data_IF_441630938191
#
_entry.id   IF_441630938191
#
_cell.length_a   1.000
_cell.length_b   1.000
_cell.length_c   1.000
_cell.angle_alpha   90.00
_cell.angle_beta   90.00
_cell.angle_gamma   90.00
#
_symmetry.space_group_name_H-M   'P 1'
#
loop_
_entity.id
_entity.type
_entity.pdbx_description
1 polymer ?
#
# COMPACT_ATOMS: atom_id res chain seq x y z
N UNK A 1 -0.34 -35.35 13.81
CA UNK A 1 -0.66 -34.05 13.83
C UNK A 1 0.07 -33.37 13.12
N UNK A 2 0.13 -32.95 11.76
CA UNK A 2 0.80 -32.23 11.15
C UNK A 2 0.21 -30.57 11.72
N UNK A 3 1.19 -29.96 12.69
CA UNK A 3 0.92 -28.45 12.57
C UNK A 3 1.32 -27.71 11.52
N UNK A 4 0.60 -27.36 10.36
CA UNK A 4 0.32 -26.57 9.21
C UNK A 4 0.93 -25.11 9.24
N UNK A 5 2.32 -25.08 8.73
CA UNK A 5 3.13 -24.04 8.81
C UNK A 5 2.03 -22.86 8.46
N UNK A 6 1.90 -22.21 9.86
CA UNK A 6 1.18 -20.69 9.69
C UNK A 6 1.68 -20.08 8.44
N UNK A 7 0.93 -19.51 7.25
CA UNK A 7 1.57 -18.76 6.50
C UNK A 7 2.04 -17.62 6.20
N UNK A 8 3.06 -17.03 5.71
CA UNK A 8 3.28 -15.87 5.99
C UNK A 8 2.60 -14.74 5.53
N UNK A 9 1.96 -13.51 6.55
CA UNK A 9 1.51 -12.66 6.37
C UNK A 9 1.82 -11.68 5.81
N UNK A 10 0.81 -9.89 5.75
CA UNK A 10 1.65 -9.20 4.91
C UNK A 10 2.06 -8.11 5.93
N UNK A 11 1.73 -8.35 7.66
CA UNK A 11 2.56 -7.50 8.52
C UNK A 11 3.55 -8.44 8.94
N UNK A 12 3.73 -8.98 9.01
CA UNK A 12 5.14 -10.43 9.15
C UNK A 12 6.18 -9.90 7.90
N UNK A 13 5.69 -9.25 6.69
CA UNK A 13 6.60 -8.49 6.13
C UNK A 13 6.90 -7.25 6.05
N UNK A 14 5.54 -6.41 6.42
CA UNK A 14 6.20 -5.03 6.74
C UNK A 14 6.33 -4.91 7.92
N UNK A 15 5.82 -5.45 8.78
CA UNK A 15 5.62 -4.94 10.19
C UNK A 15 4.91 -4.43 10.51
N UNK A 16 4.63 -4.29 12.01
CA UNK A 16 2.75 -4.26 12.55
C UNK A 16 2.70 -2.60 13.08
N UNK A 17 3.69 -1.58 12.43
CA UNK A 17 3.16 -0.27 11.96
C UNK A 17 2.28 -0.06 11.46
N UNK A 18 0.69 0.83 11.86
CA UNK A 18 0.08 1.56 10.44
C UNK A 18 0.75 2.14 9.43
N UNK A 19 1.24 2.72 9.12
CA UNK A 19 1.89 3.45 8.13
C UNK A 19 2.56 2.34 6.89
N UNK A 20 3.55 1.74 7.32
CA UNK A 20 3.83 0.91 6.26
C UNK A 20 2.48 0.04 5.85
N UNK A 21 1.83 -0.64 6.39
CA UNK A 21 0.62 -1.55 5.99
C UNK A 21 -0.66 -0.31 5.26
N UNK A 22 -0.48 1.02 5.53
CA UNK A 22 -1.35 1.95 5.07
C UNK A 22 -0.99 2.25 3.63
N UNK A 23 0.70 2.30 3.13
CA UNK A 23 1.38 2.86 2.30
C UNK A 23 1.20 1.62 1.33
N UNK A 24 1.25 0.37 1.87
CA UNK A 24 0.97 -1.14 1.36
C UNK A 24 -0.26 -1.23 0.65
N UNK A 25 -1.26 -1.00 1.62
CA UNK A 25 -3.28 -0.39 1.54
C UNK A 25 -3.47 0.26 0.38
N UNK A 26 -3.11 1.60 0.09
CA UNK A 26 -2.74 2.18 -1.03
C UNK A 26 -2.73 1.58 -2.31
N UNK A 27 -1.23 1.11 -2.59
CA UNK A 27 -1.03 0.51 -3.24
C UNK A 27 -1.73 -1.03 -4.11
N UNK A 28 -2.11 -1.78 -3.03
CA UNK A 28 -2.69 -3.35 -3.32
C UNK A 28 -4.11 -2.61 -3.86
N UNK A 29 -5.24 -1.24 -3.09
CA UNK A 29 -6.36 -0.94 -3.46
C UNK A 29 -6.34 -0.14 -5.22
N UNK A 30 -5.00 0.77 -5.52
CA UNK A 30 -5.09 0.67 -6.88
C UNK A 30 -4.44 -0.48 -7.40
N UNK A 31 -3.80 -1.84 -7.51
CA UNK A 31 -3.32 -2.59 -8.40
C UNK A 31 -4.71 -3.48 -8.53
N UNK A 32 -5.49 -3.43 -7.37
CA UNK A 32 -6.70 -4.26 -7.40
C UNK A 32 -8.03 -3.47 -8.47
N UNK A 33 -7.92 -1.95 -8.67
CA UNK A 33 -8.38 -1.52 -9.61
C UNK A 33 -8.09 -1.69 -11.42
N UNK A 34 -6.70 -2.19 -10.77
CA UNK A 34 -6.25 -2.25 -12.48
C UNK A 34 -6.29 -3.73 -12.97
N UNK A 35 -6.70 -4.58 -12.33
CA UNK A 35 -6.69 -6.24 -12.62
C UNK A 35 -7.31 -6.47 -13.38
N UNK A 36 -9.15 -5.48 -13.70
CA UNK A 36 -10.12 -5.50 -14.76
C UNK A 36 -9.78 -5.15 -15.97
N UNK A 37 -8.50 -4.15 -15.99
CA UNK A 37 -7.70 -3.88 -17.62
C UNK A 37 -6.82 -4.32 -17.77
N UNK A 38 -5.70 -5.37 -16.71
CA UNK A 38 -4.95 -6.26 -16.84
C UNK A 38 -4.86 -7.48 -16.32
N UNK A 39 -5.65 -8.65 -16.84
CA UNK A 39 -5.82 -9.74 -16.09
C UNK A 39 -4.55 -10.01 -16.34
N UNK A 40 -3.43 -10.06 -16.53
CA UNK A 40 -2.16 -11.01 -16.56
C UNK A 40 -1.15 -9.95 -15.06
N UNK A 41 -1.95 -9.62 -14.23
CA UNK A 41 -0.92 -8.70 -13.61
C UNK A 41 -1.10 -9.56 -12.54
N UNK A 42 -0.11 -9.70 -11.50
CA UNK A 42 0.49 -10.22 -10.28
C UNK A 42 0.99 -9.29 -8.91
N UNK A 43 0.40 -9.51 -8.37
CA UNK A 43 0.83 -8.55 -6.74
C UNK A 43 2.01 -8.88 -6.15
N UNK A 44 3.26 -8.23 -6.36
CA UNK A 44 4.26 -8.52 -5.76
C UNK A 44 4.56 -8.11 -4.20
N UNK A 45 5.13 -8.85 -3.19
CA UNK A 45 5.57 -7.64 -1.97
C UNK A 45 7.15 -8.11 -2.21
N UNK A 46 7.46 -7.29 -1.99
CA UNK A 46 9.47 -7.49 -1.95
C UNK A 46 9.78 -7.34 -0.41
N UNK A 47 10.05 -7.96 0.15
CA UNK A 47 10.50 -7.85 1.98
C UNK A 47 11.57 -6.95 1.93
N UNK A 48 12.73 -6.90 3.20
CA UNK A 48 13.86 -6.39 3.36
C UNK A 48 13.59 -5.68 4.14
N UNK A 49 14.61 -4.54 3.52
CA UNK A 49 14.85 -2.62 4.81
C UNK A 49 14.00 -2.24 4.58
N UNK A 50 13.09 -1.92 2.98
CA UNK A 50 12.08 -1.17 2.42
C UNK A 50 11.33 -1.91 1.93
N UNK A 51 10.65 -2.85 2.70
CA UNK A 51 9.18 -3.65 2.15
C UNK A 51 8.50 -2.62 0.90
N UNK A 52 8.37 -3.29 -0.27
CA UNK A 52 7.63 -2.64 -1.73
C UNK A 52 6.48 -3.59 -1.86
N UNK A 53 5.61 -2.75 -2.26
CA UNK A 53 4.51 -3.57 -3.44
C UNK A 53 4.01 -2.90 -4.53
N UNK A 54 4.04 -4.21 -5.40
CA UNK A 54 4.75 -3.65 -6.92
C UNK A 54 3.74 -4.72 -7.62
N UNK A 55 3.39 -4.45 -8.87
CA UNK A 55 3.12 -4.98 -10.17
C UNK A 55 3.82 -6.02 -11.13
N UNK A 56 3.45 -7.27 -11.32
CA UNK A 56 3.82 -7.65 -12.45
C UNK A 56 3.55 -8.25 -13.76
N UNK A 57 3.76 -7.46 -14.58
CA UNK A 57 2.69 -7.50 -15.47
C UNK A 57 3.39 -8.05 -16.80
N UNK A 58 3.42 -9.80 -17.13
CA UNK A 58 4.00 -10.66 -17.70
C UNK A 58 5.37 -10.56 -17.45
N UNK A 59 6.92 -9.93 -17.92
CA UNK A 59 8.23 -9.78 -17.60
C UNK A 59 8.22 -8.28 -17.02
N UNK A 60 7.57 -7.44 -16.76
CA UNK A 60 7.86 -5.85 -16.38
C UNK A 60 7.06 -5.58 -15.03
N UNK A 61 7.97 -4.96 -14.41
CA UNK A 61 7.77 -4.20 -13.14
C UNK A 61 6.90 -3.02 -13.16
N UNK A 62 5.79 -2.99 -12.50
CA UNK A 62 5.36 -1.55 -12.40
C UNK A 62 4.85 -1.12 -11.07
N UNK A 63 4.94 0.05 -10.61
CA UNK A 63 4.85 1.12 -9.69
C UNK A 63 3.23 1.71 -10.02
N UNK A 64 2.62 2.02 -8.62
CA UNK A 64 1.53 2.45 -8.24
C UNK A 64 1.88 3.99 -8.54
N UNK A 65 3.11 4.54 -8.11
CA UNK A 65 3.54 6.24 -7.61
C UNK A 65 3.33 5.87 -6.19
N UNK A 66 4.10 7.18 -5.87
CA UNK A 66 4.39 7.12 -3.93
C UNK A 66 3.02 7.39 -3.33
N UNK A 67 2.39 5.94 -2.72
CA UNK A 67 2.05 5.97 -1.44
C UNK A 67 2.09 7.30 -0.34
N UNK A 68 0.99 8.01 0.60
CA UNK A 68 1.72 8.73 1.24
C UNK A 68 1.47 8.41 2.23
N UNK A 69 2.50 8.72 3.87
CA UNK A 69 1.93 8.19 5.42
C UNK A 69 0.41 8.82 5.62
N UNK A 70 0.35 8.18 6.71
CA UNK A 70 -0.78 8.32 7.52
C UNK A 70 -1.11 9.77 8.23
N UNK A 71 0.67 10.35 8.53
CA UNK A 71 0.61 11.27 9.22
C UNK A 71 0.85 12.90 8.18
N UNK A 72 0.22 12.79 6.97
CA UNK A 72 0.37 13.13 5.85
C UNK A 72 -0.78 14.64 5.67
N UNK A 73 -0.50 15.91 5.65
CA UNK A 73 -1.95 16.88 5.69
C UNK A 73 -2.27 16.75 3.79
N UNK A 74 -2.07 15.93 3.58
CA UNK A 74 -2.66 15.77 2.06
C UNK A 74 -4.66 14.79 2.54
N UNK A 75 -5.23 15.76 1.55
CA UNK A 75 -6.51 14.57 1.47
C UNK A 75 -6.56 13.56 0.80
N UNK A 76 -6.22 12.45 1.73
CA UNK A 76 -6.06 11.11 1.97
C UNK A 76 -6.86 10.34 0.82
N UNK A 77 -8.40 10.77 0.52
CA UNK A 77 -9.25 10.21 -0.06
C UNK A 77 -8.83 10.48 -1.81
N UNK A 78 -8.79 11.75 -1.89
CA UNK A 78 -8.77 12.09 -3.31
C UNK A 78 -7.27 11.89 -3.83
N UNK A 79 -6.25 12.02 -2.67
CA UNK A 79 -5.16 11.34 -3.19
C UNK A 79 -4.97 9.64 -3.93
N UNK A 80 -5.81 8.83 -2.91
CA UNK A 80 -5.80 7.51 -3.41
C UNK A 80 -6.96 7.34 -4.50
N UNK A 81 -8.22 8.01 -4.73
CA UNK A 81 -8.58 8.51 -6.37
C UNK A 81 -7.51 8.61 -7.01
N UNK A 82 -7.01 9.56 -6.98
CA UNK A 82 -6.21 10.27 -8.35
C UNK A 82 -5.03 8.99 -9.08
N UNK A 83 -4.67 8.26 -7.80
CA UNK A 83 -3.96 6.94 -7.80
C UNK A 83 -4.07 6.08 -8.93
N UNK A 84 -5.51 5.44 -8.76
CA UNK A 84 -6.02 4.56 -9.48
C UNK A 84 -6.52 5.14 -10.59
N UNK A 85 -6.48 6.48 -10.74
CA UNK A 85 -6.61 6.99 -12.71
C UNK A 85 -5.63 7.03 -13.09
N UNK A 86 -4.95 7.21 -12.62
CA UNK A 86 -3.05 7.30 -13.42
C UNK A 86 -2.41 5.88 -13.56
N UNK A 87 -1.47 5.87 -14.65
CA UNK A 87 -1.38 4.86 -15.32
C UNK A 87 -0.23 4.05 -14.27
N UNK A 88 -0.03 2.71 -14.52
CA UNK A 88 1.17 2.12 -13.61
C UNK A 88 2.84 2.48 -14.42
N UNK A 89 3.35 3.06 -13.89
CA UNK A 89 4.20 3.11 -14.31
C UNK A 89 5.17 2.05 -14.56
N UNK A 90 6.19 2.66 -14.75
CA UNK A 90 7.51 1.42 -15.30
C UNK A 90 8.77 1.47 -14.22
N UNK A 91 8.68 0.13 -13.75
CA UNK A 91 10.17 0.22 -13.11
C UNK A 91 11.37 -0.25 -13.71
N UNK A 92 12.35 0.17 -13.26
CA UNK A 92 13.32 -0.63 -13.59
C UNK A 92 13.83 -1.42 -12.73
N UNK A 93 13.14 -1.91 -12.11
CA UNK A 93 13.94 -3.16 -11.35
C UNK A 93 13.72 -4.69 -11.70
N UNK A 94 14.85 -4.94 -11.89
CA UNK A 94 15.37 -6.50 -12.07
C UNK A 94 14.45 -7.35 -11.06
N UNK A 95 13.23 -8.12 -11.21
CA UNK A 95 12.70 -8.58 -10.73
C UNK A 95 13.48 -10.39 -10.43
N UNK A 96 14.74 -10.50 -11.24
CA UNK A 96 15.46 -11.71 -11.36
C UNK A 96 16.33 -11.76 -10.27
N UNK A 97 16.98 -10.51 -9.69
CA UNK A 97 17.43 -10.08 -8.68
C UNK A 97 16.96 -10.60 -7.14
N UNK A 98 15.92 -10.67 -6.74
CA UNK A 98 14.97 -10.65 -6.24
C UNK A 98 14.52 -11.95 -6.27
N UNK A 99 14.55 -13.23 -7.33
CA UNK A 99 13.69 -14.22 -7.35
C UNK A 99 15.18 -15.14 -6.93
N UNK A 100 15.98 -14.77 -6.13
CA UNK A 100 16.97 -15.48 -5.41
C UNK A 100 16.64 -14.99 -3.79
N UNK A 101 16.19 -14.07 -3.79
CA UNK A 101 15.87 -13.77 -2.45
C UNK A 101 14.54 -14.55 -1.52
N UNK A 102 14.75 -15.13 -0.57
CA UNK A 102 13.00 -15.62 0.36
C UNK A 102 12.77 -14.52 0.88
N UNK A 103 12.54 -13.11 -0.21
CA UNK A 103 11.82 -12.09 0.03
C UNK A 103 11.15 -11.55 -0.72
N UNK A 104 10.90 -12.38 -1.50
CA UNK A 104 9.61 -12.35 -2.88
C UNK A 104 8.30 -13.02 -2.80
N UNK A 105 7.21 -11.91 -2.54
CA UNK A 105 6.34 -12.95 -2.23
C UNK A 105 4.86 -12.72 -2.90
N UNK A 106 4.18 -13.30 -3.24
CA UNK A 106 2.92 -13.03 -3.78
C UNK A 106 1.46 -12.45 -3.17
N UNK A 107 1.20 -11.87 -3.51
CA UNK A 107 -0.88 -12.21 -3.09
C UNK A 107 -1.91 -12.18 -4.24
N UNK A 108 -2.61 -12.72 -3.53
CA UNK A 108 -3.80 -13.25 -4.26
C UNK A 108 -4.57 -11.98 -4.07
N UNK A 109 -5.44 -11.41 -5.14
CA UNK A 109 -6.49 -10.63 -5.69
C UNK A 109 -7.18 -10.78 -4.14
N UNK A 110 -7.94 -12.03 -4.11
CA UNK A 110 -9.56 -11.99 -3.55
C UNK A 110 -9.16 -11.88 -1.77
N UNK A 111 -7.61 -11.90 -1.40
CA UNK A 111 -7.40 -11.37 -0.04
C UNK A 111 -7.29 -10.09 0.03
N UNK A 112 -7.42 -9.26 -0.56
CA UNK A 112 -6.82 -8.13 -0.57
C UNK A 112 -8.55 -7.21 -0.01
N UNK A 113 -9.50 -7.63 -0.10
CA UNK A 113 -10.84 -6.76 -0.54
C UNK A 113 -10.94 -6.31 1.32
N UNK A 114 -10.69 -6.69 2.18
CA UNK A 114 -10.98 -6.63 3.40
C UNK A 114 -10.00 -5.12 3.86
N UNK A 115 -7.98 -5.84 3.43
CA UNK A 115 -7.26 -4.19 3.27
C UNK A 115 -8.09 -3.12 2.48
N UNK A 116 -8.62 -3.39 1.80
CA UNK A 116 -8.44 -2.04 0.69
C UNK A 116 -10.20 -1.06 1.93
N UNK A 117 -11.00 -1.85 2.56
CA UNK A 117 -12.38 -1.34 2.50
C UNK A 117 -11.31 -0.41 4.36
N UNK A 118 -10.69 -1.23 5.12
CA UNK A 118 -9.95 -0.60 5.89
C UNK A 118 -8.89 0.16 5.33
N UNK A 119 -8.11 0.41 3.99
CA UNK A 119 -7.74 1.62 4.02
C UNK A 119 -8.47 2.51 3.34
N UNK A 120 -9.87 2.33 2.82
CA UNK A 120 -10.37 3.93 2.57
C UNK A 120 -10.89 3.96 4.12
N UNK A 121 -11.59 3.51 4.59
CA UNK A 121 -12.34 4.15 6.14
C UNK A 121 -11.10 4.62 6.68
N UNK A 122 -9.18 4.23 6.49
CA UNK A 122 -8.20 5.27 7.65
C UNK A 122 -8.15 6.32 6.60
N UNK A 123 -8.20 6.50 5.49
CA UNK A 123 -8.26 7.39 4.39
C UNK A 123 -9.20 8.50 4.70
N UNK A 124 -10.56 8.07 5.00
CA UNK A 124 -11.62 9.05 5.47
C UNK A 124 -11.70 9.55 7.10
N UNK A 125 -10.77 8.79 7.67
CA UNK A 125 -10.62 9.31 9.06
C UNK A 125 -9.23 10.01 9.16
N UNK A 126 -8.43 9.87 8.27
CA UNK A 126 -7.18 11.26 8.27
C UNK A 126 -8.11 12.20 8.06
N UNK A 127 -8.75 12.27 6.97
CA UNK A 127 -9.57 13.75 6.13
C UNK A 127 -10.10 13.93 7.10
N UNK A 128 -11.29 13.21 7.92
CA UNK A 128 -11.60 13.97 9.35
C UNK A 128 -11.08 14.63 10.26
N UNK A 129 -9.98 14.31 10.17
CA UNK A 129 -8.93 14.50 11.56
C UNK A 129 -7.95 16.06 10.63
N UNK A 130 -7.86 16.18 9.42
CA UNK A 130 -7.18 17.49 8.63
C UNK A 130 -8.48 18.29 8.99
N UNK A 131 -9.60 17.81 8.96
CA UNK A 131 -11.02 19.18 8.67
C UNK A 131 -11.23 19.71 10.09
N UNK A 132 -11.02 18.52 10.90
CA UNK A 132 -12.00 18.70 12.51
C UNK A 132 -10.50 19.63 12.92
N UNK A 133 -9.38 20.00 12.95
CA UNK A 133 -7.98 20.69 12.90
C UNK A 133 -8.30 22.20 12.47
N UNK A 134 -8.44 21.97 11.16
CA UNK A 134 -8.66 23.10 10.32
C UNK A 134 -9.69 24.16 10.57
N UNK A 135 -10.93 23.20 11.00
CA UNK A 135 -11.90 23.91 11.43
C UNK A 135 -12.07 24.68 12.98
N UNK A 136 -11.18 24.21 13.50
CA UNK A 136 -10.58 24.46 15.19
C UNK A 136 -9.59 25.53 15.11
N UNK A 137 -9.10 25.85 14.09
CA UNK A 137 -7.86 26.60 13.45
C UNK A 137 -8.48 27.78 12.79
N UNK A 138 -9.08 27.28 12.29
CA UNK A 138 -10.18 29.16 11.99
C UNK A 138 -11.47 29.55 12.67
N UNK A 139 -11.68 29.28 14.13
CA UNK A 139 -12.51 29.57 14.93
C UNK A 139 -12.07 31.02 15.90
N UNK A 140 -11.07 31.99 14.92
CA UNK A 140 -10.59 33.02 15.96
C UNK A 140 -11.61 34.26 15.82
N UNK A 141 -12.38 34.24 16.33
CA UNK A 141 -13.38 35.19 16.72
C UNK A 141 -14.45 35.32 17.94
N UNK A 142 -15.38 36.21 18.25
CA UNK A 142 -15.73 36.05 19.21
C UNK A 142 -17.07 34.94 19.28
N UNK A 143 -17.51 34.57 18.61
CA UNK A 143 -18.59 33.35 17.96
C UNK A 143 -17.78 32.20 18.02
N UNK A 144 -16.22 32.27 17.69
CA UNK A 144 -15.39 30.72 17.83
C UNK A 144 -15.55 30.42 19.68
N UNK A 145 -15.56 31.31 20.30
CA UNK A 145 -15.09 31.06 21.28
C UNK A 145 -15.52 30.35 22.11
N UNK A 146 -17.04 30.15 21.76
CA UNK A 146 -19.01 29.75 22.12
C UNK A 146 -18.96 28.10 21.68
N UNK A 147 -17.64 28.07 20.39
CA UNK A 147 -18.34 27.08 19.38
C UNK A 147 -16.38 26.06 20.06
N UNK A 148 -15.51 26.82 20.58
CA UNK A 148 -14.23 26.14 20.57
C UNK A 148 -14.34 24.69 21.34
N UNK A 149 -15.43 24.49 22.43
CA UNK A 149 -15.72 23.08 23.23
C UNK A 149 -16.20 21.96 22.44
N UNK A 150 -16.96 22.25 21.45
CA UNK A 150 -17.59 21.16 20.43
C UNK A 150 -16.42 21.12 19.22
N UNK A 151 -15.48 22.00 19.20
CA UNK A 151 -14.62 21.62 17.95
C UNK A 151 -13.61 20.66 18.60
N UNK A 152 -12.96 21.49 19.59
CA UNK A 152 -12.42 20.36 20.48
C UNK A 152 -13.17 18.55 20.75
N UNK A 153 -14.11 18.50 20.98
CA UNK A 153 -15.18 17.30 21.33
C UNK A 153 -14.20 16.46 19.59
N UNK A 154 -14.86 17.43 19.01
CA UNK A 154 -15.21 16.66 17.50
C UNK A 154 -13.73 16.46 17.27
N UNK A 155 -12.65 17.53 17.17
CA UNK A 155 -11.07 17.09 17.26
C UNK A 155 -10.91 15.62 17.79
N UNK A 156 -11.05 15.12 19.02
CA UNK A 156 -10.78 14.22 19.89
C UNK A 156 -11.71 12.86 19.59
N UNK A 157 -12.58 13.11 18.81
CA UNK A 157 -14.02 12.12 18.48
C UNK A 157 -12.67 11.31 16.81
N UNK A 158 -12.65 12.55 16.42
CA UNK A 158 -11.71 12.42 14.95
C UNK A 158 -10.35 11.35 14.95
N UNK A 159 -10.00 12.03 15.73
CA UNK A 159 -8.20 10.90 16.77
C UNK A 159 -8.92 9.91 17.46
N UNK A 160 -9.89 9.44 18.21
CA UNK A 160 -10.45 8.89 18.48
C UNK A 160 -10.96 7.62 17.39
N UNK A 161 -11.47 8.03 16.36
CA UNK A 161 -11.89 7.40 15.15
C UNK A 161 -10.51 6.79 13.87
N UNK A 162 -9.35 8.13 13.92
CA UNK A 162 -8.26 7.60 13.16
C UNK A 162 -7.41 6.23 13.98
N UNK A 163 -7.43 6.11 15.23
CA UNK A 163 -6.78 5.14 15.87
C UNK A 163 -7.31 3.91 15.53
N UNK A 164 -8.72 3.96 15.86
CA UNK A 164 -9.51 2.45 15.86
C UNK A 164 -8.69 1.94 14.51
N UNK A 165 -9.21 3.18 13.31
CA UNK A 165 -9.04 2.46 11.89
C UNK A 165 -7.32 2.01 11.46
N UNK A 166 -6.35 2.60 12.43
CA UNK A 166 -4.87 2.01 12.32
C UNK A 166 -4.87 0.87 12.57
N UNK A 167 -5.33 0.49 13.49
CA UNK A 167 -5.40 -1.03 14.61
C UNK A 167 -6.31 -1.79 13.81
N UNK A 168 -7.54 -1.23 13.18
CA UNK A 168 -8.18 -2.35 11.91
C UNK A 168 -7.21 -2.37 10.92
N UNK A 169 -6.97 -1.68 10.52
CA UNK A 169 -5.77 -1.59 9.11
C UNK A 169 -4.89 -2.75 9.56
N UNK A 170 -3.89 -2.80 10.80
CA UNK A 170 -3.07 -3.70 11.03
C UNK A 170 -3.20 -5.03 11.39
N UNK A 171 -4.50 -5.28 11.63
CA UNK A 171 -5.61 -6.20 12.10
C UNK A 171 -5.70 -7.07 10.99
N UNK A 172 -6.37 -6.48 9.84
CA UNK A 172 -6.65 -6.97 8.10
C UNK A 172 -5.30 -7.43 7.70
N UNK A 173 -4.33 -6.07 7.59
CA UNK A 173 -2.67 -6.61 7.23
C UNK A 173 -2.47 -7.75 7.92
N UNK A 174 -2.46 -8.58 9.08
CA UNK A 174 -2.37 -9.63 9.88
C UNK A 174 -3.13 -10.76 9.21
N UNK A 175 -4.26 -10.86 8.51
CA UNK A 175 -5.03 -11.70 7.90
C UNK A 175 -4.64 -11.45 6.27
N UNK A 176 -3.69 -10.68 5.64
CA UNK A 176 -3.18 -10.94 4.12
C UNK A 176 -2.31 -12.38 4.31
N UNK A 177 -2.75 -13.24 3.73
CA UNK A 177 -1.79 -14.38 3.33
C UNK A 177 -1.13 -13.73 2.23
N UNK A 178 0.42 -14.15 2.30
CA UNK A 178 1.54 -14.34 1.68
C UNK A 178 2.10 -15.46 1.22
N UNK A 179 2.26 -16.09 0.06
CA UNK A 179 2.73 -16.88 -0.56
C UNK A 179 3.97 -16.45 -1.14
N UNK A 180 4.94 -17.48 -0.82
CA UNK A 180 6.61 -17.35 -1.36
C UNK A 180 6.54 -17.68 -2.93
N UNK A 181 7.44 -16.95 -3.90
CA UNK A 181 7.01 -17.17 -5.19
C UNK A 181 8.82 -18.25 -5.35
N UNK A 182 7.67 -19.53 -5.26
CA UNK A 182 9.33 -20.05 -5.54
C UNK A 182 9.40 -20.84 -6.92
N UNK A 183 9.22 -19.86 -7.87
CA UNK A 183 9.22 -19.98 -9.37
C UNK A 183 8.94 -18.64 -10.19
N UNK A 184 9.73 -17.57 -10.48
CA UNK A 184 9.26 -17.01 -11.99
C UNK A 184 9.37 -17.80 -13.14
N UNK A 185 8.66 -17.41 -13.93
CA UNK A 185 8.64 -18.28 -15.42
C UNK A 185 10.10 -17.76 -15.78
N UNK A 186 10.42 -19.11 -16.93
CA UNK A 186 11.77 -18.74 -17.03
C UNK A 186 12.20 -17.94 -17.85
N UNK A 187 11.51 -17.37 -18.76
CA UNK A 187 11.27 -15.88 -19.36
C UNK A 187 12.02 -14.86 -19.28
N UNK A 188 11.93 -14.56 -17.85
CA UNK A 188 12.66 -12.91 -16.66
C UNK A 188 13.90 -13.11 -16.86
N UNK A 189 14.61 -14.73 -16.97
CA UNK A 189 16.16 -14.38 -16.91
C UNK A 189 16.68 -14.04 -18.21
N UNK A 190 16.47 -14.02 -19.51
CA UNK A 190 16.71 -13.97 -20.42
C UNK A 190 16.89 -12.68 -20.87
N UNK A 191 16.03 -11.76 -20.31
CA UNK A 191 15.80 -10.36 -20.70
C UNK A 191 17.36 -9.69 -19.86
N UNK A 192 17.29 -10.54 -18.53
CA UNK A 192 19.19 -9.19 -17.84
C UNK A 192 20.17 -10.02 -18.89
N UNK A 193 19.97 -10.94 -19.07
CA UNK A 193 21.57 -11.03 -20.55
C UNK A 193 21.16 -10.16 -21.64
N UNK A 194 20.50 -9.72 -22.41
CA UNK A 194 20.27 -9.34 -23.51
C UNK A 194 20.85 -7.67 -23.08
N UNK A 195 19.86 -7.11 -21.81
CA UNK A 195 20.45 -6.08 -21.20
C UNK A 195 21.78 -5.68 -20.95
N UNK A 196 22.80 -6.86 -20.74
CA UNK A 196 24.10 -6.53 -20.21
C UNK A 196 24.65 -7.00 -21.92
N UNK A 197 24.15 -7.76 -22.68
CA UNK A 197 25.11 -7.68 -24.16
C UNK A 197 24.20 -6.28 -24.53
N UNK A 198 23.56 -5.71 -24.64
CA UNK A 198 23.60 -3.95 -25.21
C UNK A 198 24.39 -3.48 -24.57
N UNK A 199 24.73 -3.36 -23.32
CA UNK A 199 25.40 -2.29 -22.68
C UNK A 199 26.74 -2.37 -23.15
N UNK A 200 27.47 -3.56 -23.46
CA UNK A 200 28.81 -3.70 -24.21
C UNK A 200 28.93 -3.71 -25.64
N UNK A 201 27.83 -3.40 -26.22
CA UNK A 201 27.99 -2.95 -27.63
C UNK A 201 28.01 -1.84 -28.07
N UNK A 202 27.71 -0.71 -26.70
CA UNK A 202 28.10 0.71 -26.65
C UNK A 202 29.15 1.46 -26.37
N UNK A 203 29.80 0.88 -25.76
CA UNK A 203 31.53 0.89 -24.81
C UNK A 203 32.23 0.53 -25.89
#
# INVERSE_FOLDING_TARGET
MTTGAAGQTLTDVLGAESDPVYRAGQTLTVLESWQLRLPRLRIMVVGGLTPRVLALVGTSVRSTGSAISTSSDVRHVLHLKSLMQRELGAEPLDIAGYAHTDQLFEIRPSAVADLRRATWALAEAADDVVEAFSALQGSRGALGVLTRPRLRARVADAQARWARECEALVRVGGQVPLSPVNALPVGATRMAAVWDEQKRVVS
#
